data_IF_166008393916
#
_entry.id   IF_166008393916
#
_cell.length_a   1.000
_cell.length_b   1.000
_cell.length_c   1.000
_cell.angle_alpha   90.00
_cell.angle_beta   90.00
_cell.angle_gamma   90.00
#
_symmetry.space_group_name_H-M   'P 1'
#
loop_
_entity.id
_entity.type
_entity.pdbx_description
1 polymer ?
#
# COMPACT_ATOMS: atom_id res chain seq x y z
N UNK A 1 1.68 4.54 1.39
CA UNK A 1 2.55 4.41 -0.24
C UNK A 1 1.76 4.14 -0.92
N UNK A 2 1.72 4.84 -2.35
CA UNK A 2 0.69 4.04 -2.71
C UNK A 2 1.54 5.18 -4.79
N UNK A 3 1.46 3.98 -5.54
CA UNK A 3 2.65 4.20 -7.08
C UNK A 3 1.78 4.37 -8.11
N UNK A 4 1.63 4.80 -9.07
CA UNK A 4 0.96 4.17 -10.43
C UNK A 4 1.53 3.34 -11.02
N UNK A 5 0.71 2.62 -11.41
CA UNK A 5 0.69 1.39 -11.76
C UNK A 5 -0.10 1.04 -13.29
N UNK A 6 0.56 0.77 -14.61
CA UNK A 6 0.32 0.01 -15.84
C UNK A 6 0.71 -0.71 -16.23
N UNK A 7 -0.64 -1.96 -16.67
CA UNK A 7 -0.04 -3.08 -17.60
C UNK A 7 -0.18 -3.03 -18.69
N UNK A 8 0.64 -3.43 -19.53
CA UNK A 8 0.29 -3.16 -20.94
C UNK A 8 0.46 -4.77 -21.90
N UNK A 9 -0.36 -5.09 -22.51
CA UNK A 9 -0.08 -6.18 -23.20
C UNK A 9 -0.83 -6.93 -24.51
N UNK A 10 -0.86 -6.14 -25.51
CA UNK A 10 -1.67 -6.44 -26.53
C UNK A 10 -2.07 -8.00 -26.63
N UNK A 11 -3.40 -7.88 -27.48
CA UNK A 11 -3.94 -9.19 -27.66
C UNK A 11 -4.01 -10.26 -26.27
N UNK A 12 -4.12 -9.47 -25.06
CA UNK A 12 -3.93 -10.47 -23.67
C UNK A 12 -4.36 -9.37 -23.03
N UNK A 13 -4.18 -8.08 -23.22
CA UNK A 13 -5.20 -7.46 -22.06
C UNK A 13 -5.73 -6.47 -22.49
N UNK A 14 -7.24 -6.49 -22.20
CA UNK A 14 -8.24 -5.72 -23.09
C UNK A 14 -7.76 -4.11 -22.62
N UNK A 15 -7.41 -3.29 -23.33
CA UNK A 15 -7.16 -2.04 -23.55
C UNK A 15 -7.80 -0.99 -22.65
N UNK A 16 -7.76 0.11 -22.19
CA UNK A 16 -8.44 1.10 -21.60
C UNK A 16 -9.39 0.54 -20.39
N UNK A 17 -8.34 -0.38 -19.90
CA UNK A 17 -9.74 -0.99 -18.55
C UNK A 17 -8.57 -0.03 -17.08
N UNK A 18 -9.67 -0.03 -16.00
CA UNK A 18 -9.07 -0.14 -14.49
C UNK A 18 -9.51 -0.65 -13.72
N UNK A 19 -8.40 -1.38 -13.00
CA UNK A 19 -8.40 -2.42 -12.50
C UNK A 19 -8.64 -1.79 -10.73
N UNK A 20 -9.39 -1.86 -9.87
CA UNK A 20 -9.28 -1.68 -8.47
C UNK A 20 -8.80 -2.97 -7.30
N UNK A 21 -8.06 -3.87 -8.23
CA UNK A 21 -7.39 -4.74 -7.13
C UNK A 21 -6.54 -4.19 -5.97
N UNK A 22 -6.05 -4.41 -5.37
CA UNK A 22 -5.02 -3.53 -4.20
C UNK A 22 -4.02 -4.66 -4.84
N UNK A 23 -2.98 -4.01 -5.26
CA UNK A 23 -1.48 -4.40 -5.56
C UNK A 23 -0.35 -4.09 -4.88
N UNK A 24 0.14 -4.80 -4.83
CA UNK A 24 2.14 -4.73 -4.25
C UNK A 24 3.20 -5.07 -5.74
N UNK A 25 4.11 -4.35 -5.27
CA UNK A 25 4.85 -4.55 -6.31
C UNK A 25 5.69 -5.56 -5.89
N UNK A 26 5.33 -6.53 -5.08
CA UNK A 26 5.84 -8.02 -4.84
C UNK A 26 5.44 -8.88 -5.61
N UNK A 27 4.24 -8.39 -6.34
CA UNK A 27 3.39 -9.21 -6.82
C UNK A 27 3.93 -9.55 -8.25
N UNK A 28 4.71 -8.89 -9.03
CA UNK A 28 5.23 -8.99 -10.40
C UNK A 28 5.76 -9.92 -10.16
N UNK A 29 6.89 -10.24 -9.17
CA UNK A 29 7.27 -11.92 -8.95
C UNK A 29 6.83 -13.15 -9.21
N UNK A 30 5.31 -13.42 -8.05
CA UNK A 30 4.44 -14.54 -9.22
C UNK A 30 3.74 -14.46 -10.31
N UNK A 31 3.53 -13.06 -10.88
CA UNK A 31 2.91 -12.78 -11.59
C UNK A 31 3.71 -13.40 -12.88
N UNK A 32 5.18 -12.91 -12.89
CA UNK A 32 6.06 -13.80 -13.84
C UNK A 32 6.51 -14.90 -14.07
N UNK A 33 6.43 -15.57 -12.71
CA UNK A 33 6.82 -17.16 -12.47
C UNK A 33 5.29 -17.90 -13.17
N UNK A 34 4.18 -16.71 -12.97
CA UNK A 34 2.73 -17.63 -13.17
C UNK A 34 2.41 -17.83 -14.63
N UNK A 35 3.04 -16.51 -15.29
CA UNK A 35 3.11 -16.04 -16.74
C UNK A 35 4.02 -17.31 -17.79
N UNK A 36 4.99 -17.44 -17.16
CA UNK A 36 6.02 -18.25 -17.96
C UNK A 36 5.79 -19.77 -17.56
N UNK A 37 4.60 -19.75 -16.39
CA UNK A 37 4.60 -21.35 -15.89
C UNK A 37 5.47 -22.38 -15.30
N UNK A 38 6.29 -21.94 -14.33
CA UNK A 38 6.86 -21.40 -13.22
C UNK A 38 6.42 -21.31 -11.78
N UNK A 39 6.60 -22.73 -10.87
CA UNK A 39 5.87 -22.41 -10.03
C UNK A 39 6.76 -21.53 -8.72
N UNK A 40 6.81 -20.87 -7.73
CA UNK A 40 6.99 -19.94 -6.66
C UNK A 40 7.69 -20.76 -5.86
N UNK A 41 9.02 -20.66 -5.21
CA UNK A 41 9.62 -20.75 -4.21
C UNK A 41 8.09 -21.75 -3.13
N UNK A 42 8.79 -22.96 -2.69
CA UNK A 42 7.69 -23.75 -1.98
C UNK A 42 7.80 -23.66 -0.47
N UNK A 43 9.75 -23.45 -0.13
CA UNK A 43 10.73 -23.44 0.90
C UNK A 43 10.52 -22.27 2.24
N UNK A 44 9.93 -21.24 0.83
CA UNK A 44 9.83 -19.78 2.54
C UNK A 44 8.20 -19.07 1.76
N UNK A 45 7.99 -17.93 2.72
CA UNK A 45 6.83 -17.40 2.46
C UNK A 45 6.94 -16.41 1.30
N UNK A 46 5.94 -16.30 0.60
CA UNK A 46 5.80 -15.19 -0.69
C UNK A 46 4.89 -14.42 -0.54
N UNK A 47 4.90 -13.12 -0.50
CA UNK A 47 3.84 -12.07 0.29
C UNK A 47 2.70 -11.70 -1.24
N UNK A 48 3.74 -11.72 -2.46
CA UNK A 48 3.36 -11.04 -3.30
C UNK A 48 2.29 -12.70 -3.69
N UNK A 49 0.84 -12.07 -5.15
CA UNK A 49 0.21 -13.34 -5.31
C UNK A 49 0.38 -12.77 -6.98
N UNK A 50 -0.28 -13.88 -7.22
CA UNK A 50 -0.05 -14.14 -9.35
C UNK A 50 -1.32 -12.88 -9.34
N UNK A 51 -1.09 -11.39 -10.37
CA UNK A 51 -1.87 -10.79 -10.83
C UNK A 51 -2.57 -10.93 -12.08
N UNK A 52 -2.02 -12.34 -12.31
CA UNK A 52 -2.64 -12.90 -14.18
C UNK A 52 -3.63 -13.08 -14.19
N UNK A 53 -4.73 -13.70 -13.44
CA UNK A 53 -5.93 -13.37 -14.19
C UNK A 53 -6.26 -12.19 -13.50
N UNK A 54 -6.13 -11.33 -12.17
CA UNK A 54 -6.84 -9.51 -12.49
C UNK A 54 -6.28 -9.11 -13.92
N UNK A 55 -5.26 -9.66 -14.49
CA UNK A 55 -4.84 -8.72 -15.40
C UNK A 55 -5.32 -9.29 -16.56
N UNK A 56 -5.47 -10.32 -16.68
CA UNK A 56 -6.12 -11.07 -18.07
C UNK A 56 -7.97 -10.94 -17.95
N UNK A 57 -8.16 -11.31 -16.58
CA UNK A 57 -9.90 -11.56 -16.86
C UNK A 57 -10.49 -10.20 -15.63
N UNK A 58 -10.07 -9.07 -15.11
CA UNK A 58 -9.61 -8.56 -14.72
C UNK A 58 -10.73 -8.88 -12.59
N UNK A 59 -10.29 -10.03 -12.94
CA UNK A 59 -10.73 -10.48 -11.21
C UNK A 59 -10.12 -9.70 -10.03
N UNK A 60 -10.70 -9.71 -8.97
CA UNK A 60 -10.24 -9.06 -7.68
C UNK A 60 -10.08 -9.96 -6.56
N UNK A 61 -8.75 -10.48 -6.01
CA UNK A 61 -8.58 -11.09 -4.87
C UNK A 61 -8.55 -10.43 -3.27
N UNK A 62 -9.54 -10.46 -2.19
CA UNK A 62 -9.06 -9.62 -1.18
C UNK A 62 -7.75 -10.16 -0.67
N UNK A 63 -6.83 -9.56 0.05
CA UNK A 63 -6.05 -9.09 0.50
C UNK A 63 -5.36 -8.25 1.27
N UNK A 64 -4.39 -8.49 2.37
CA UNK A 64 -3.74 -7.03 2.68
C UNK A 64 -2.66 -6.35 2.55
N UNK A 65 -2.13 -5.29 2.47
CA UNK A 65 -1.01 -4.64 2.05
C UNK A 65 -0.55 -4.10 3.69
N UNK A 66 0.48 -4.63 3.65
CA UNK A 66 1.39 -3.68 4.91
C UNK A 66 2.56 -2.96 4.70
N UNK A 67 2.28 -1.91 5.07
CA UNK A 67 3.54 -1.07 5.39
C UNK A 67 4.43 -0.17 6.28
N UNK A 68 5.66 -1.01 5.99
CA UNK A 68 6.71 -1.04 6.79
C UNK A 68 7.72 0.20 6.80
N UNK A 69 8.25 0.50 7.77
CA UNK A 69 9.57 1.55 8.06
C UNK A 69 9.89 0.85 9.06
N UNK A 70 11.58 0.53 8.41
CA UNK A 70 12.60 -0.42 8.72
C UNK A 70 12.05 -1.56 9.33
N UNK A 71 11.90 -1.65 10.88
CA UNK A 71 11.82 -2.86 11.34
C UNK A 71 10.45 -2.97 12.19
N UNK A 72 8.93 -1.92 11.68
CA UNK A 72 8.30 -1.46 12.37
C UNK A 72 6.97 -1.60 11.34
N UNK A 73 6.15 -2.29 11.78
CA UNK A 73 4.83 -2.26 10.46
C UNK A 73 3.95 -1.44 11.26
N UNK A 74 3.89 0.02 10.57
CA UNK A 74 3.36 1.32 10.59
C UNK A 74 1.59 1.16 10.19
N UNK A 75 1.48 0.78 9.07
CA UNK A 75 0.20 0.63 9.23
C UNK A 75 -0.35 -1.10 8.28
N UNK A 76 -1.47 -1.39 7.97
CA UNK A 76 -2.03 -2.23 7.71
C UNK A 76 -3.42 -1.69 6.43
N UNK A 77 -3.24 -1.89 5.54
CA UNK A 77 -4.83 -1.65 4.44
C UNK A 77 -5.31 -3.00 4.17
N UNK A 78 -6.55 -3.12 4.29
CA UNK A 78 -7.50 -4.27 3.56
C UNK A 78 -8.94 -3.94 2.98
N UNK A 79 -9.08 -3.99 1.82
CA UNK A 79 -9.79 -3.32 0.92
C UNK A 79 -9.89 -1.60 0.89
N UNK A 80 -11.06 -1.33 1.63
CA UNK A 80 -11.14 0.37 1.72
C UNK A 80 -10.96 1.13 2.63
N UNK A 81 -10.31 0.39 4.01
CA UNK A 81 -9.78 0.62 5.37
C UNK A 81 -8.05 0.80 5.40
N UNK A 82 -7.70 1.38 6.24
CA UNK A 82 -6.33 1.57 6.18
C UNK A 82 -5.97 1.73 8.07
N UNK A 83 -5.40 1.06 8.59
CA UNK A 83 -5.29 1.08 10.23
C UNK A 83 -3.92 1.65 10.52
N UNK A 84 -3.45 2.82 10.83
CA UNK A 84 -2.16 2.97 11.49
C UNK A 84 -1.77 2.71 12.84
N UNK A 85 -1.25 1.92 13.13
CA UNK A 85 -0.23 1.21 14.48
C UNK A 85 0.66 2.28 15.17
N UNK A 86 1.47 2.86 13.98
CA UNK A 86 2.04 3.90 14.35
C UNK A 86 2.10 5.16 13.18
N UNK A 87 2.22 6.13 13.37
CA UNK A 87 2.36 7.49 12.42
C UNK A 87 4.24 8.28 13.10
N UNK A 88 4.67 8.40 11.79
CA UNK A 88 5.79 9.25 11.78
C UNK A 88 6.06 9.97 10.76
N UNK A 89 6.27 11.47 10.73
CA UNK A 89 6.98 12.17 8.98
C UNK A 89 8.36 12.29 9.53
N UNK A 90 9.37 12.70 10.04
CA UNK A 90 10.49 12.84 10.56
C UNK A 90 10.58 13.81 11.81
N UNK A 91 11.72 13.80 12.26
CA UNK A 91 12.34 14.12 13.46
C UNK A 91 11.95 15.90 13.85
N UNK A 92 12.01 16.43 15.01
CA UNK A 92 11.90 17.65 14.80
C UNK A 92 12.84 18.22 14.64
N UNK A 93 14.17 17.72 14.63
CA UNK A 93 15.45 18.32 14.44
C UNK A 93 15.68 18.46 13.08
N UNK A 94 15.47 17.50 12.63
CA UNK A 94 15.23 17.05 11.05
C UNK A 94 14.89 18.28 10.32
N UNK A 95 13.16 18.63 10.72
CA UNK A 95 11.97 19.70 10.25
C UNK A 95 12.94 20.81 10.95
N UNK A 96 13.37 21.01 11.59
CA UNK A 96 14.06 22.63 12.02
C UNK A 96 14.91 23.04 11.11
N UNK A 97 15.12 21.87 10.35
CA UNK A 97 16.55 21.97 9.76
C UNK A 97 16.13 22.17 8.22
N UNK A 98 14.94 22.29 7.76
CA UNK A 98 14.23 22.40 6.32
C UNK A 98 13.75 21.28 5.70
N UNK A 99 13.93 19.97 6.35
CA UNK A 99 13.63 18.88 5.73
C UNK A 99 12.21 18.67 6.19
N UNK A 100 11.18 18.86 4.93
CA UNK A 100 9.69 18.70 5.59
C UNK A 100 9.08 17.53 4.56
N UNK A 101 8.62 16.54 5.03
CA UNK A 101 8.17 15.38 4.00
C UNK A 101 6.47 15.70 3.79
N UNK A 102 5.77 16.73 4.24
CA UNK A 102 4.47 16.71 4.09
C UNK A 102 4.31 18.16 4.25
N UNK A 103 5.22 19.19 2.85
CA UNK A 103 4.72 20.57 2.70
C UNK A 103 3.62 20.86 2.64
N UNK A 104 2.97 21.70 3.41
CA UNK A 104 1.75 22.40 3.29
C UNK A 104 0.37 21.75 3.79
N UNK A 105 0.91 20.78 4.54
CA UNK A 105 0.08 19.45 5.14
C UNK A 105 0.23 19.24 6.78
N UNK A 106 -0.46 19.32 7.74
CA UNK A 106 -0.53 18.96 8.96
C UNK A 106 -1.94 18.53 9.30
N UNK A 107 -1.72 17.31 9.98
CA UNK A 107 -3.28 16.83 10.47
C UNK A 107 -2.95 16.08 11.87
N UNK A 108 -3.65 16.79 12.82
CA UNK A 108 -3.16 16.74 14.24
C UNK A 108 -3.63 15.06 14.64
N UNK A 109 -2.59 14.39 15.39
CA UNK A 109 -2.31 13.31 15.58
C UNK A 109 -1.96 12.73 14.22
N UNK A 110 -1.79 12.94 13.23
CA UNK A 110 -1.28 12.24 12.37
C UNK A 110 0.13 12.39 11.53
N UNK A 111 0.10 13.31 11.29
CA UNK A 111 1.22 13.92 10.80
C UNK A 111 2.60 14.37 12.14
N UNK A 112 2.99 13.34 12.59
CA UNK A 112 3.54 13.67 14.04
C UNK A 112 5.39 13.71 13.57
N UNK A 113 5.80 14.60 14.34
CA UNK A 113 7.32 14.39 14.52
C UNK A 113 7.87 13.89 15.69
N UNK A 114 7.17 12.86 16.61
CA UNK A 114 7.65 11.61 16.90
C UNK A 114 6.69 10.34 16.62
N UNK A 115 7.62 9.36 16.45
CA UNK A 115 7.04 7.90 16.52
C UNK A 115 6.42 7.90 16.96
N UNK A 116 5.01 7.82 17.27
CA UNK A 116 3.71 7.43 17.69
C UNK A 116 2.89 6.49 17.67
N UNK A 117 2.74 4.94 18.76
CA UNK A 117 2.28 4.17 18.79
C UNK A 117 0.66 4.67 19.25
N UNK A 118 -0.65 4.24 18.54
CA UNK A 118 -1.61 4.28 18.70
C UNK A 118 -2.90 3.01 19.57
N UNK A 119 -3.30 3.84 20.18
CA UNK A 119 -4.05 2.50 20.65
C UNK A 119 -5.55 3.31 21.41
N UNK A 120 -6.88 3.06 20.58
CA UNK A 120 -7.02 2.08 19.34
C UNK A 120 -6.38 2.92 17.95
N UNK A 121 -6.09 1.88 17.16
CA UNK A 121 -5.44 2.02 15.63
C UNK A 121 -6.39 3.11 15.37
N UNK A 122 -5.30 3.98 14.26
CA UNK A 122 -5.90 5.17 13.37
C UNK A 122 -6.92 4.79 12.29
N UNK A 123 -8.16 4.30 12.30
CA UNK A 123 -8.30 3.55 10.74
C UNK A 123 -9.08 4.94 9.86
N UNK A 124 -8.57 5.10 8.67
CA UNK A 124 -8.94 5.65 7.91
C UNK A 124 -9.85 4.47 6.17
N UNK A 125 -10.87 5.40 6.32
CA UNK A 125 -11.44 5.02 4.55
C UNK A 125 -10.82 5.75 3.61
N UNK A 126 -10.25 4.78 2.81
CA UNK A 126 -9.38 5.64 1.91
C UNK A 126 -9.90 6.11 0.43
N UNK A 127 -11.33 5.50 -0.12
CA UNK A 127 -11.43 5.54 -1.27
C UNK A 127 -12.47 6.96 -1.21
N UNK A 128 -12.81 6.97 0.45
CA UNK A 128 -14.07 8.65 0.62
C UNK A 128 -12.83 9.43 1.13
N UNK A 129 -11.79 9.14 1.67
CA UNK A 129 -10.93 10.13 3.03
C UNK A 129 -9.51 9.67 1.68
N UNK A 130 -9.25 9.61 0.80
CA UNK A 130 -7.42 9.65 0.16
C UNK A 130 -6.57 10.44 1.00
N UNK A 131 -6.76 11.64 1.41
CA UNK A 131 -5.92 11.97 2.23
C UNK A 131 -5.78 11.85 3.25
N UNK A 132 -6.28 10.97 3.87
CA UNK A 132 -6.01 10.59 5.50
C UNK A 132 -6.22 11.68 6.92
N UNK A 133 -6.85 12.76 6.41
CA UNK A 133 -7.45 14.01 7.00
C UNK A 133 -8.38 13.47 8.30
N UNK A 134 -9.21 12.35 8.43
CA UNK A 134 -10.43 12.23 9.01
C UNK A 134 -10.36 10.47 9.48
N UNK A 135 -10.07 10.59 10.67
CA UNK A 135 -10.06 9.05 11.05
C UNK A 135 -11.29 9.00 11.66
N UNK A 136 -11.71 7.67 11.90
CA UNK A 136 -13.04 7.21 11.74
C UNK A 136 -12.68 6.90 13.80
N UNK A 137 -13.58 7.21 14.53
CA UNK A 137 -13.81 7.12 16.06
C UNK A 137 -14.48 5.63 16.08
#
# INVERSE_FOLDING_TARGET
MREPAIAWWPGKISPGQVSHQVGSLMDLFPTVLDLVGIQPPSDRPIDGISLKDTLLQNTQVHRPVFYYRGNTLMAVRLGDYKAHLWTWTNSIQEFNRGVNFCPGEEIQNVTTHDQVEHDPWLLFHINRDPGEKYFIK
#
